data_IF_352090045929
#
_entry.id   IF_352090045929
#
_cell.length_a   1.000
_cell.length_b   1.000
_cell.length_c   1.000
_cell.angle_alpha   90.00
_cell.angle_beta   90.00
_cell.angle_gamma   90.00
#
_symmetry.space_group_name_H-M   'P 1'
#
loop_
_entity.id
_entity.type
_entity.pdbx_description
1 polymer ?
#
# COMPACT_ATOMS: atom_id res chain seq x y z
N UNK A 1 -4.27 -20.27 -7.26
CA UNK A 1 -3.17 -19.58 -6.74
C UNK A 1 -2.60 -19.30 -5.24
N UNK A 2 -1.76 -19.42 -4.57
CA UNK A 2 -0.98 -19.42 -3.68
C UNK A 2 -1.38 -17.93 -3.27
N UNK A 3 -1.28 -17.00 -3.32
CA UNK A 3 -1.92 -15.55 -3.24
C UNK A 3 -3.09 -15.50 -3.08
N UNK A 4 -3.90 -15.97 -3.74
CA UNK A 4 -5.13 -16.03 -3.47
C UNK A 4 -6.02 -17.11 -2.07
N UNK A 5 -5.37 -17.57 -2.33
CA UNK A 5 -4.92 -18.54 -1.06
C UNK A 5 -5.27 -18.44 -0.02
N UNK A 6 -4.23 -17.17 0.09
CA UNK A 6 -4.21 -16.39 1.51
C UNK A 6 -4.65 -15.70 1.57
N UNK A 7 -5.58 -15.23 0.64
CA UNK A 7 -6.29 -14.44 1.03
C UNK A 7 -7.69 -14.72 1.14
N UNK A 8 -8.03 -15.47 0.93
CA UNK A 8 -9.44 -16.62 1.10
C UNK A 8 -9.32 -17.26 2.20
N UNK A 9 -8.52 -17.43 2.85
CA UNK A 9 -8.28 -17.76 4.20
C UNK A 9 -8.25 -16.84 5.28
N UNK A 10 -7.84 -15.77 5.21
CA UNK A 10 -7.88 -14.99 6.06
C UNK A 10 -8.68 -14.80 7.05
N UNK A 11 -8.41 -14.64 8.19
CA UNK A 11 -9.39 -14.56 9.72
C UNK A 11 -8.98 -14.06 10.79
N UNK A 12 -9.90 -13.65 11.20
CA UNK A 12 -9.48 -13.49 13.49
C UNK A 12 -8.69 -12.15 13.25
N UNK A 13 -9.58 -11.10 12.81
CA UNK A 13 -8.75 -10.28 12.21
C UNK A 13 -8.93 -9.23 13.64
N UNK A 14 -8.06 -8.26 14.06
CA UNK A 14 -7.08 -7.64 15.05
C UNK A 14 -7.05 -5.88 14.49
N UNK A 15 -7.54 -4.51 14.55
CA UNK A 15 -6.92 -3.79 13.81
C UNK A 15 -6.82 -2.87 15.48
N UNK A 16 -6.43 -2.89 16.53
CA UNK A 16 -6.05 -2.42 17.75
C UNK A 16 -4.63 -3.14 18.02
N UNK A 17 -4.28 -4.06 17.83
CA UNK A 17 -3.01 -4.56 17.44
C UNK A 17 -3.33 -5.65 16.73
N UNK A 18 -2.65 -4.59 15.26
CA UNK A 18 -2.80 -5.38 13.88
C UNK A 18 -2.55 -6.51 13.69
N UNK A 19 -3.35 -7.89 13.83
CA UNK A 19 -2.77 -8.75 13.04
C UNK A 19 -4.10 -9.64 12.30
N UNK A 20 -3.69 -10.97 11.80
CA UNK A 20 -4.67 -11.48 11.51
C UNK A 20 -4.09 -13.54 11.05
N UNK A 21 -4.79 -14.35 11.06
CA UNK A 21 -4.74 -15.25 10.43
C UNK A 21 -5.01 -15.56 9.30
N UNK A 22 -4.11 -17.13 8.41
CA UNK A 22 -4.56 -16.89 7.58
C UNK A 22 -3.66 -18.77 7.26
N UNK A 23 -4.36 -19.65 6.65
CA UNK A 23 -3.88 -21.00 6.37
C UNK A 23 -3.26 -21.16 4.61
N UNK A 24 -2.37 -21.67 4.30
CA UNK A 24 -1.76 -21.77 2.96
C UNK A 24 -1.37 -23.10 2.65
N UNK A 25 -1.91 -23.79 1.82
CA UNK A 25 -1.11 -25.34 1.74
C UNK A 25 -1.16 -25.98 3.34
N UNK A 26 -2.06 -25.99 3.97
CA UNK A 26 -2.09 -26.54 5.26
C UNK A 26 -1.08 -26.06 6.48
N UNK A 27 -0.46 -24.95 6.05
CA UNK A 27 0.69 -23.96 6.94
C UNK A 27 -0.21 -22.79 7.57
N UNK A 28 -0.46 -23.25 9.09
CA UNK A 28 -1.15 -21.76 9.64
C UNK A 28 -0.26 -21.20 10.01
N UNK A 29 -0.89 -19.65 9.41
CA UNK A 29 0.41 -18.14 9.01
C UNK A 29 -0.50 -17.59 10.02
N UNK A 30 0.41 -16.71 11.44
CA UNK A 30 0.06 -15.68 11.64
C UNK A 30 0.83 -14.61 11.37
N UNK A 31 -0.06 -13.46 10.99
CA UNK A 31 0.51 -12.12 10.63
C UNK A 31 0.23 -11.44 11.23
N UNK A 32 1.90 -10.94 12.26
CA UNK A 32 1.58 -9.65 13.09
C UNK A 32 2.58 -8.72 12.43
N UNK A 33 2.79 -7.74 13.17
CA UNK A 33 3.39 -6.49 12.81
C UNK A 33 5.17 -7.19 13.16
N UNK A 34 5.50 -7.77 14.15
CA UNK A 34 6.81 -8.02 14.00
C UNK A 34 7.09 -9.49 13.17
N UNK A 35 6.16 -10.52 12.62
CA UNK A 35 6.77 -10.91 11.20
C UNK A 35 6.73 -10.31 10.23
N UNK A 36 5.89 -9.90 10.16
CA UNK A 36 5.79 -8.24 8.63
C UNK A 36 7.25 -7.89 8.99
N UNK A 37 8.02 -7.19 9.90
CA UNK A 37 8.84 -6.68 9.96
C UNK A 37 10.43 -7.87 9.74
N UNK A 38 9.82 -8.84 9.87
CA UNK A 38 11.29 -10.08 9.97
C UNK A 38 11.23 -10.07 8.41
N UNK A 39 9.51 -10.55 8.06
CA UNK A 39 9.94 -11.22 6.48
C UNK A 39 10.14 -10.30 5.59
N UNK A 40 10.11 -8.82 5.51
CA UNK A 40 10.32 -8.21 4.73
C UNK A 40 11.31 -7.17 5.03
N UNK A 41 11.82 -7.22 5.78
CA UNK A 41 13.51 -6.95 6.39
C UNK A 41 13.38 -5.16 6.88
N UNK A 42 11.85 -4.85 7.12
CA UNK A 42 11.82 -3.75 7.30
C UNK A 42 11.40 -3.27 9.01
N UNK A 43 12.38 -1.91 9.82
CA UNK A 43 12.46 -1.77 10.80
C UNK A 43 10.87 -1.46 11.35
N UNK A 44 11.07 -2.08 13.15
CA UNK A 44 10.04 -2.28 13.88
C UNK A 44 9.69 -0.63 14.42
N UNK A 45 8.97 0.16 14.63
CA UNK A 45 8.73 1.65 14.99
C UNK A 45 7.97 1.38 16.25
N UNK A 46 8.67 1.89 17.75
CA UNK A 46 8.00 1.12 18.71
C UNK A 46 6.77 2.72 19.27
N UNK A 47 6.77 3.79 18.49
CA UNK A 47 5.84 4.52 18.96
C UNK A 47 5.89 5.57 17.48
N UNK A 48 4.81 4.65 16.71
CA UNK A 48 4.44 5.21 15.40
C UNK A 48 3.45 6.56 15.14
N UNK A 49 3.91 7.79 14.60
CA UNK A 49 2.70 8.48 14.04
C UNK A 49 1.93 8.11 13.31
N UNK A 50 2.10 6.94 12.59
CA UNK A 50 1.27 6.31 11.31
C UNK A 50 1.52 4.93 11.25
N UNK A 51 0.20 4.37 11.06
CA UNK A 51 -0.92 4.16 11.43
C UNK A 51 -1.34 4.36 12.05
N UNK A 52 -1.39 6.00 12.91
CA UNK A 52 -2.05 5.92 14.55
C UNK A 52 -3.56 6.93 14.06
N UNK A 53 -4.78 6.55 14.39
CA UNK A 53 -5.83 7.07 13.93
C UNK A 53 -5.90 8.46 14.67
N UNK A 54 -5.09 8.73 15.23
CA UNK A 54 -5.59 10.18 15.56
C UNK A 54 -5.23 11.59 15.28
N UNK A 55 -4.47 11.67 14.43
CA UNK A 55 -3.67 12.70 13.80
C UNK A 55 -4.11 12.84 12.43
N UNK A 56 -4.02 11.66 11.77
CA UNK A 56 -4.54 11.84 10.01
C UNK A 56 -6.17 11.34 9.88
N UNK A 57 -6.76 11.23 10.82
CA UNK A 57 -8.05 11.05 10.58
C UNK A 57 -8.74 12.56 10.67
N UNK A 58 -8.05 13.49 10.89
CA UNK A 58 -8.38 15.06 11.28
C UNK A 58 -8.42 15.57 9.41
N UNK A 59 -7.07 15.28 8.49
CA UNK A 59 -6.79 15.63 7.27
C UNK A 59 -8.35 15.46 6.64
N UNK A 60 -8.32 16.96 6.28
CA UNK A 60 -9.74 16.92 5.28
C UNK A 60 -9.39 16.41 3.74
N UNK A 61 -10.47 16.07 2.66
CA UNK A 61 -10.57 15.95 1.69
C UNK A 61 -9.28 17.47 0.63
N UNK A 62 -10.03 18.76 1.28
CA UNK A 62 -9.95 20.24 1.17
C UNK A 62 -8.21 20.32 1.35
N UNK A 63 -7.80 19.79 2.42
CA UNK A 63 -6.42 19.80 3.11
C UNK A 63 -5.26 19.53 2.11
N UNK A 64 -5.85 18.22 1.88
CA UNK A 64 -4.86 17.13 1.03
C UNK A 64 -5.04 17.32 -0.08
N UNK A 65 -6.24 18.12 -1.04
CA UNK A 65 -5.83 18.38 -2.16
C UNK A 65 -4.99 20.14 -2.34
N UNK A 66 -4.70 20.73 -1.31
CA UNK A 66 -4.20 21.74 -1.19
C UNK A 66 -2.82 21.62 -1.27
N UNK A 67 -2.50 20.04 -0.55
CA UNK A 67 -0.99 20.00 -0.54
C UNK A 67 -0.80 19.11 -1.98
N UNK A 68 -1.11 18.62 -2.66
CA UNK A 68 -0.96 17.72 -3.70
C UNK A 68 -1.14 18.30 -4.90
N UNK A 69 -1.79 19.08 -5.41
CA UNK A 69 -2.31 20.08 -6.37
C UNK A 69 -1.70 21.10 -6.99
N UNK A 70 -1.22 21.44 -7.87
CA UNK A 70 -0.84 22.75 -8.62
C UNK A 70 -1.79 24.08 -8.09
N UNK A 71 -2.88 23.30 -8.46
CA UNK A 71 -4.02 24.29 -8.55
C UNK A 71 -4.91 23.53 -7.51
N UNK A 72 -5.63 24.17 -6.53
CA UNK A 72 -6.49 23.27 -5.64
C UNK A 72 -7.77 22.78 -6.34
N UNK A 73 -7.96 21.96 -6.66
CA UNK A 73 -8.99 21.21 -7.07
C UNK A 73 -10.17 20.38 -5.64
N UNK A 74 -11.79 20.91 -6.35
CA UNK A 74 -12.25 20.28 -5.48
C UNK A 74 -12.25 18.66 -5.22
N UNK A 75 -11.76 17.99 -4.32
CA UNK A 75 -11.83 16.89 -3.85
C UNK A 75 -13.61 16.08 -3.64
N UNK A 76 -14.33 15.62 -4.59
CA UNK A 76 -15.44 15.97 -4.54
C UNK A 76 -15.91 14.55 -3.73
N UNK A 77 -16.84 14.61 -3.52
CA UNK A 77 -17.98 13.53 -3.00
C UNK A 77 -17.67 11.73 -3.22
N UNK A 78 -16.78 11.80 -4.43
CA UNK A 78 -15.98 10.83 -5.05
C UNK A 78 -15.13 10.10 -3.65
N UNK A 79 -15.09 8.35 -3.83
CA UNK A 79 -14.06 8.35 -2.90
C UNK A 79 -12.74 8.02 -3.91
N UNK A 80 -12.61 8.54 -4.86
CA UNK A 80 -11.47 8.43 -5.82
C UNK A 80 -10.77 9.98 -6.26
N UNK A 81 -9.60 10.30 -6.25
CA UNK A 81 -9.37 11.81 -7.05
C UNK A 81 -8.91 11.29 -8.51
N UNK A 82 -8.82 12.33 -9.06
CA UNK A 82 -7.77 11.77 -10.25
C UNK A 82 -6.47 12.58 -9.97
N UNK A 83 -5.30 11.72 -10.42
CA UNK A 83 -3.84 12.34 -10.05
C UNK A 83 -2.82 13.03 -11.44
N UNK A 84 -4.09 13.49 -12.24
CA UNK A 84 -3.32 14.28 -13.55
C UNK A 84 -3.05 15.57 -13.04
N UNK A 85 -3.58 16.01 -11.92
CA UNK A 85 -3.32 17.53 -10.96
C UNK A 85 -2.17 17.62 -9.98
N UNK A 86 -1.76 16.58 -9.80
CA UNK A 86 -0.71 16.40 -8.79
C UNK A 86 0.38 17.29 -9.23
N UNK A 87 1.48 17.85 -8.48
CA UNK A 87 2.39 18.01 -8.15
C UNK A 87 3.85 17.30 -8.30
N UNK A 88 4.72 17.77 -9.13
CA UNK A 88 5.71 16.79 -9.39
C UNK A 88 5.94 16.01 -8.18
N UNK A 89 6.14 16.13 -7.20
CA UNK A 89 6.86 15.46 -6.50
C UNK A 89 6.07 14.63 -5.56
N UNK A 90 4.46 14.79 -5.19
CA UNK A 90 3.42 13.73 -4.80
C UNK A 90 3.03 13.30 -5.72
N UNK A 91 2.92 13.77 -7.57
CA UNK A 91 2.51 12.77 -8.60
C UNK A 91 4.24 11.13 -8.12
N UNK A 92 5.26 11.89 -8.53
CA UNK A 92 6.37 11.19 -8.36
C UNK A 92 6.07 9.83 -7.09
N UNK A 93 5.78 9.95 -6.01
CA UNK A 93 5.57 9.32 -4.53
C UNK A 93 4.55 8.64 -4.81
N UNK A 94 3.60 9.08 -5.33
CA UNK A 94 2.51 8.32 -5.61
C UNK A 94 2.89 6.96 -6.78
N UNK A 95 3.57 7.50 -7.51
CA UNK A 95 3.57 6.15 -8.66
C UNK A 95 4.31 5.23 -7.83
N UNK A 96 5.88 5.54 -6.88
CA UNK A 96 6.63 4.88 -6.46
C UNK A 96 5.43 4.06 -5.58
N UNK A 97 4.38 4.59 -4.70
CA UNK A 97 4.23 4.20 -4.01
C UNK A 97 2.92 2.84 -4.53
N UNK A 98 2.26 2.96 -5.76
CA UNK A 98 1.50 2.65 -6.09
C UNK A 98 2.27 1.01 -7.52
N UNK A 99 3.25 1.48 -7.57
CA UNK A 99 3.91 0.13 -7.84
C UNK A 99 5.13 -0.56 -7.67
N UNK A 100 5.68 -0.43 -6.29
CA UNK A 100 6.52 -0.68 -5.31
C UNK A 100 5.52 -1.56 -4.37
N UNK A 101 4.99 -0.51 -3.47
CA UNK A 101 4.09 -0.50 -2.18
C UNK A 101 2.77 -1.46 -2.19
N UNK A 102 2.20 -1.18 -2.85
CA UNK A 102 0.55 -1.49 -3.32
C UNK A 102 0.65 -2.22 -4.39
N UNK A 103 1.29 -2.50 -5.35
CA UNK A 103 1.46 -3.45 -6.80
C UNK A 103 0.23 -3.02 -7.32
N UNK A 104 -0.28 -2.02 -7.65
CA UNK A 104 -1.75 -1.52 -8.20
C UNK A 104 -1.81 -1.22 -9.69
N UNK A 105 -2.22 -1.44 -10.47
CA UNK A 105 -2.02 -1.04 -12.09
C UNK A 105 -2.81 -0.05 -12.30
N UNK A 106 -3.68 0.50 -11.23
CA UNK A 106 -3.54 2.16 -11.93
C UNK A 106 -3.57 3.25 -10.49
N UNK A 107 -2.37 3.77 -11.26
CA UNK A 107 -1.91 5.04 -10.69
C UNK A 107 -2.42 6.87 -10.87
N UNK A 108 -3.58 6.30 -11.64
CA UNK A 108 -4.50 7.43 -12.03
C UNK A 108 -5.22 8.31 -11.06
N UNK A 109 -5.65 7.33 -10.05
CA UNK A 109 -6.45 7.85 -9.50
C UNK A 109 -5.76 8.13 -8.06
N UNK A 110 -6.54 8.42 -7.03
CA UNK A 110 -6.40 8.29 -5.02
C UNK A 110 -7.01 8.29 -4.25
N UNK A 111 -7.36 7.32 -3.50
CA UNK A 111 -8.49 7.23 -2.39
C UNK A 111 -7.63 7.82 -1.07
N UNK A 112 -8.77 8.39 -0.14
CA UNK A 112 -8.21 9.31 0.25
C UNK A 112 -7.32 8.57 1.74
N UNK A 113 -7.38 7.38 2.46
CA UNK A 113 -5.83 6.65 3.00
C UNK A 113 -4.91 6.34 2.43
N UNK A 114 -5.04 6.32 0.94
CA UNK A 114 -3.76 6.21 0.21
C UNK A 114 -3.16 7.63 0.16
N UNK A 115 -4.20 8.84 0.30
CA UNK A 115 -3.02 9.88 0.18
C UNK A 115 -2.97 10.30 1.78
N UNK A 116 -3.50 9.85 3.05
CA UNK A 116 -2.87 10.21 4.06
C UNK A 116 -1.71 9.26 4.11
N UNK A 117 -1.61 8.29 3.50
CA UNK A 117 -0.66 7.66 3.41
C UNK A 117 0.93 8.22 3.34
N UNK A 118 0.46 8.81 1.63
CA UNK A 118 1.27 9.56 0.65
C UNK A 118 1.65 11.06 1.72
N UNK A 119 0.77 11.46 2.36
CA UNK A 119 1.16 12.41 3.47
C UNK A 119 2.59 12.55 4.44
N UNK A 120 2.01 11.15 5.14
CA UNK A 120 2.82 10.71 6.14
C UNK A 120 4.12 10.50 5.43
N UNK A 121 4.33 10.69 4.02
CA UNK A 121 6.23 10.70 3.93
C UNK A 121 6.93 12.15 3.31
N UNK A 122 5.06 12.52 2.88
CA UNK A 122 5.85 14.48 2.61
C UNK A 122 6.37 15.44 3.81
N UNK A 123 5.43 14.61 5.16
CA UNK A 123 5.45 15.81 6.10
C UNK A 123 6.42 14.82 7.29
N UNK A 124 7.48 14.44 6.46
CA UNK A 124 8.52 13.40 7.85
C UNK A 124 7.69 12.31 8.71
N UNK A 125 6.54 12.15 8.49
CA UNK A 125 6.18 11.25 9.67
C UNK A 125 6.50 9.72 10.15
N UNK A 126 6.64 9.81 11.47
CA UNK A 126 7.17 8.42 11.50
C UNK A 126 6.20 7.12 11.18
N UNK A 127 6.13 6.47 10.11
CA UNK A 127 5.55 5.14 9.93
C UNK A 127 5.87 3.79 10.32
N UNK A 128 4.90 2.97 10.93
CA UNK A 128 5.20 1.79 11.07
C UNK A 128 4.44 1.37 9.75
N UNK A 129 5.17 0.80 9.05
CA UNK A 129 4.93 0.00 7.89
C UNK A 129 4.70 -1.33 7.58
N UNK A 130 4.83 -2.07 8.79
CA UNK A 130 4.53 -3.16 9.00
C UNK A 130 2.90 -3.27 9.96
N UNK A 131 2.99 -2.42 10.70
CA UNK A 131 0.82 -2.28 11.02
C UNK A 131 0.37 -1.85 9.41
N UNK A 132 0.83 -0.79 9.03
CA UNK A 132 0.05 -0.06 7.45
C UNK A 132 -0.09 -1.26 6.59
N UNK A 133 0.90 -2.18 6.38
CA UNK A 133 0.61 -3.53 5.36
C UNK A 133 -0.29 -4.30 5.96
N UNK A 134 -0.17 -4.94 7.56
CA UNK A 134 -1.46 -5.94 7.84
C UNK A 134 -3.05 -4.79 7.29
N UNK A 135 -2.94 -3.76 8.71
CA UNK A 135 -4.64 -3.20 8.07
C UNK A 135 -4.69 -2.90 6.83
N UNK A 136 -4.02 -2.53 5.53
CA UNK A 136 -4.22 -2.32 4.38
C UNK A 136 -4.63 -3.50 3.66
N UNK A 137 -4.33 -5.03 4.65
CA UNK A 137 -4.76 -6.14 4.08
C UNK A 137 -6.13 -6.25 4.70
N UNK A 138 -6.36 -5.81 5.48
CA UNK A 138 -7.84 -6.21 6.58
C UNK A 138 -8.65 -5.47 6.11
N UNK A 139 -8.37 -4.26 5.31
CA UNK A 139 -9.49 -3.30 4.49
C UNK A 139 -9.51 -3.79 3.38
N UNK A 140 -8.86 -4.32 2.00
CA UNK A 140 -9.26 -4.72 1.13
C UNK A 140 -10.04 -5.83 0.93
N UNK A 141 -9.78 -7.24 2.47
CA UNK A 141 -10.12 -8.37 2.95
C UNK A 141 -11.64 -7.63 2.88
N UNK A 142 -12.04 -6.96 4.15
CA UNK A 142 -13.43 -6.22 3.85
C UNK A 142 -14.06 -5.47 2.80
N UNK A 143 -13.22 -4.73 2.15
CA UNK A 143 -14.23 -4.39 1.23
C UNK A 143 -14.49 -5.09 -0.11
N UNK A 144 -15.55 -5.74 -0.05
CA UNK A 144 -16.03 -6.76 -1.39
C UNK A 144 -15.93 -5.90 -2.38
N UNK A 145 -16.25 -4.60 -2.81
CA UNK A 145 -15.99 -3.98 -4.17
C UNK A 145 -14.85 -4.08 -4.67
N UNK A 146 -13.41 -4.36 -4.29
CA UNK A 146 -12.07 -4.33 -5.02
C UNK A 146 -11.79 -5.61 -4.68
N UNK A 147 -12.62 -7.31 -4.51
CA UNK A 147 -12.13 -8.27 -4.29
C UNK A 147 -11.22 -8.87 -5.82
N UNK A 148 -11.17 -8.38 -6.64
CA UNK A 148 -10.46 -8.35 -8.10
C UNK A 148 -9.02 -7.73 -7.93
N UNK A 149 -8.54 -7.31 -6.45
CA UNK A 149 -7.51 -5.91 -6.61
C UNK A 149 -6.42 -6.80 -5.22
N UNK A 150 -5.52 -7.79 -5.27
CA UNK A 150 -4.52 -8.44 -5.09
C UNK A 150 -3.45 -6.94 -4.56
N UNK A 151 -3.28 -6.44 -3.16
CA UNK A 151 -2.43 -6.17 -3.17
C UNK A 151 -1.42 -6.78 -2.08
N UNK A 152 -0.18 -6.20 -2.41
CA UNK A 152 0.94 -6.95 -1.78
C UNK A 152 1.61 -8.19 -2.11
N UNK A 153 1.39 -8.34 -3.22
CA UNK A 153 1.69 -10.08 -3.88
C UNK A 153 3.12 -10.30 -3.39
N UNK A 154 4.07 -9.43 -3.88
CA UNK A 154 5.47 -9.74 -3.28
C UNK A 154 5.56 -9.78 -1.97
N UNK A 155 5.27 -8.83 -1.33
CA UNK A 155 5.53 -8.88 -0.12
C UNK A 155 4.46 -10.15 1.33
N UNK A 156 3.72 -10.75 0.81
CA UNK A 156 2.86 -11.94 0.89
C UNK A 156 3.77 -12.96 0.61
N UNK A 157 4.22 -12.75 -0.75
CA UNK A 157 5.48 -13.88 -0.94
C UNK A 157 6.31 -14.01 0.20
N UNK A 158 7.14 -13.13 0.31
CA UNK A 158 8.50 -13.41 1.42
C UNK A 158 7.68 -13.67 2.59
N UNK A 159 6.21 -13.55 3.26
CA UNK A 159 5.99 -13.97 4.32
C UNK A 159 5.58 -15.62 4.28
N UNK A 160 4.97 -15.87 3.26
CA UNK A 160 4.84 -17.15 2.81
C UNK A 160 6.48 -18.09 2.67
N UNK A 161 7.36 -17.32 2.29
CA UNK A 161 8.66 -18.02 2.34
C UNK A 161 8.97 -17.90 3.96
N UNK A 162 9.25 -16.78 5.03
CA UNK A 162 9.31 -16.84 6.35
C UNK A 162 8.67 -17.92 6.96
N UNK A 163 7.39 -18.63 6.43
CA UNK A 163 6.83 -19.54 7.27
C UNK A 163 7.29 -21.15 6.01
N UNK A 164 7.48 -21.24 5.81
CA UNK A 164 8.53 -22.26 4.85
C UNK A 164 7.17 -22.92 3.93
N UNK A 165 6.56 -22.14 3.41
CA UNK A 165 5.48 -22.31 2.65
C UNK A 165 5.62 -23.10 1.77
N UNK A 166 5.49 -24.65 1.11
CA UNK A 166 5.81 -25.17 -0.43
C UNK A 166 4.95 -24.31 -1.30
N UNK A 167 6.26 -24.02 -1.66
CA UNK A 167 5.84 -23.36 -3.42
C UNK A 167 6.97 -23.62 -4.58
N UNK A 168 6.46 -23.93 -5.76
CA UNK A 168 7.20 -24.06 -6.63
C UNK A 168 7.80 -22.84 -7.40
N UNK A 169 6.80 -22.03 -7.32
CA UNK A 169 7.00 -20.95 -7.91
C UNK A 169 7.45 -19.61 -7.21
N UNK A 170 8.55 -20.07 -6.18
CA UNK A 170 9.41 -19.03 -5.89
C UNK A 170 10.62 -18.86 -6.05
N UNK A 171 10.74 -19.65 -7.13
CA UNK A 171 12.38 -19.93 -7.59
C UNK A 171 12.26 -18.66 -8.63
N UNK A 172 11.23 -18.09 -9.28
CA UNK A 172 11.57 -16.92 -11.06
C UNK A 172 10.45 -15.73 -10.36
N UNK A 173 10.88 -14.82 -9.48
CA UNK A 173 10.13 -13.67 -10.05
C UNK A 173 11.37 -12.75 -10.14
N UNK A 174 10.95 -12.49 -11.67
CA UNK A 174 11.76 -11.64 -11.81
C UNK A 174 10.94 -9.97 -11.22
N UNK A 175 11.55 -9.22 -10.92
CA UNK A 175 11.34 -7.77 -10.75
C UNK A 175 10.59 -7.34 -12.18
N UNK A 176 9.05 -6.73 -12.07
CA UNK A 176 8.75 -6.18 -13.11
C UNK A 176 9.79 -4.49 -12.81
N UNK A 177 10.61 -4.16 -14.00
CA UNK A 177 11.37 -2.95 -13.88
C UNK A 177 11.74 -2.43 -13.29
N UNK A 178 13.09 -2.23 -12.98
CA UNK A 178 13.48 -1.13 -11.90
C UNK A 178 12.60 0.28 -12.49
N UNK A 179 12.23 1.10 -11.49
CA UNK A 179 11.95 2.69 -11.66
C UNK A 179 13.14 3.18 -12.08
N UNK A 180 13.33 3.77 -13.09
CA UNK A 180 14.86 3.91 -13.80
C UNK A 180 14.30 5.86 -14.34
N UNK A 181 15.39 6.28 -14.44
CA UNK A 181 15.14 7.27 -14.80
C UNK A 181 14.45 7.53 -16.45
N UNK A 182 14.22 6.94 -17.33
CA UNK A 182 13.34 6.70 -18.22
C UNK A 182 11.64 6.61 -17.68
N UNK A 183 11.72 5.89 -16.90
CA UNK A 183 10.09 5.91 -16.05
C UNK A 183 9.61 7.29 -15.62
N UNK A 184 10.69 8.13 -14.98
CA UNK A 184 10.22 9.58 -14.48
C UNK A 184 10.16 10.56 -15.53
N UNK A 185 11.53 10.53 -16.86
CA UNK A 185 10.95 10.94 -17.75
C UNK A 185 9.66 10.89 -18.32
N UNK A 186 9.10 9.95 -18.41
CA UNK A 186 7.94 9.33 -18.71
C UNK A 186 6.74 10.33 -18.48
N UNK A 187 6.59 9.61 -16.87
CA UNK A 187 5.59 10.31 -16.17
C UNK A 187 5.46 11.92 -16.61
N UNK A 188 6.62 12.94 -16.89
CA UNK A 188 7.05 13.96 -17.00
C UNK A 188 6.45 14.12 -18.23
N UNK A 189 7.11 13.78 -19.08
CA UNK A 189 6.14 14.06 -21.02
C UNK A 189 4.34 13.47 -20.79
N UNK A 190 3.97 12.94 -19.93
CA UNK A 190 2.64 13.00 -19.37
C UNK A 190 1.94 14.10 -18.64
N UNK A 191 2.91 15.64 -18.40
CA UNK A 191 2.52 16.60 -17.87
C UNK A 191 2.31 17.62 -18.91
N UNK A 192 3.27 17.43 -20.11
CA UNK A 192 3.32 18.76 -20.83
C UNK A 192 1.92 18.29 -21.84
N UNK A 193 0.81 19.20 -21.49
CA UNK A 193 -0.36 18.91 -23.25
C UNK A 193 0.78 19.61 -24.36
N UNK A 194 0.10 19.08 -25.30
CA UNK A 194 0.68 18.94 -26.79
C UNK A 194 -0.25 20.59 -27.02
#
# INVERSE_FOLDING_TARGET
MIIQEFYFNMHGFDTSLPHFFSCVRGTHIVVTSDIVSEALHVPRVMHPDYPSFNRLRIVSKKELSSLFFETPLSWGDHQNTPCSGFAKGPRFLNMVMTFIIHLLSYYNSITKPRAQFLLSFLEDIIIDFSSHFILSLIDVYRDTTTRDKLIFPSAITWILRHFSVPSPVFDHFSVIGAIDTATVRWSEAQLCPR
#
